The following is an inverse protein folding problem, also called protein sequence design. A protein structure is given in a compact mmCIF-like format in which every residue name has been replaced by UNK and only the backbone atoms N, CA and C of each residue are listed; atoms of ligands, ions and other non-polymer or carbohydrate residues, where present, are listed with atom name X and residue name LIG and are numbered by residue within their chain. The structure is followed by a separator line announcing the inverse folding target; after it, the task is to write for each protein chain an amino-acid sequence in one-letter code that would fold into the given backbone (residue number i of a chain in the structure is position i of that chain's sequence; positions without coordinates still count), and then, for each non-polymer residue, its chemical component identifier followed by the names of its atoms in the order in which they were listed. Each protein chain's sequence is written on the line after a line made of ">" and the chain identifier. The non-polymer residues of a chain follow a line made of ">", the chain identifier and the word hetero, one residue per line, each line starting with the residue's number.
data_IF_385834435527
#
_entry.id   IF_385834435527
#
_cell.length_a   1.000
_cell.length_b   1.000
_cell.length_c   1.000
_cell.angle_alpha   90.00
_cell.angle_beta   90.00
_cell.angle_gamma   90.00
#
_symmetry.space_group_name_H-M   'P 1'
#
loop_
_entity.id
_entity.type
_entity.pdbx_description
1 polymer ?
#
# COMPACT_ATOMS: atom_id res chain seq x y z
N UNK A 1 -27.65 12.71 -16.13
CA UNK A 1 -26.74 11.96 -16.81
C UNK A 1 -27.37 10.86 -17.82
N UNK A 2 -26.46 10.45 -18.88
CA UNK A 2 -26.75 9.74 -20.13
C UNK A 2 -26.71 8.17 -19.85
N UNK A 3 -27.95 8.02 -20.43
CA UNK A 3 -28.54 6.19 -19.96
C UNK A 3 -27.22 5.72 -20.26
N UNK A 4 -26.79 4.40 -19.31
CA UNK A 4 -25.90 3.26 -19.74
C UNK A 4 -26.09 2.41 -20.80
N UNK A 5 -26.32 2.15 -21.89
CA UNK A 5 -26.35 1.55 -23.21
C UNK A 5 -25.24 1.29 -23.79
N UNK A 6 -25.68 0.14 -25.04
CA UNK A 6 -24.16 -0.20 -25.72
C UNK A 6 -23.51 1.01 -26.62
N UNK A 7 -24.54 1.88 -27.01
CA UNK A 7 -23.88 3.04 -27.97
C UNK A 7 -22.91 3.79 -26.55
N UNK A 8 -23.33 4.14 -25.69
CA UNK A 8 -22.38 4.38 -24.25
C UNK A 8 -21.28 4.02 -24.10
N UNK A 9 -21.55 2.70 -23.86
CA UNK A 9 -20.31 1.94 -23.77
C UNK A 9 -19.03 1.66 -24.68
N UNK A 10 -19.53 1.85 -26.20
CA UNK A 10 -18.92 2.08 -27.57
C UNK A 10 -18.10 3.73 -27.49
N UNK A 11 -18.63 4.26 -27.19
CA UNK A 11 -18.34 5.53 -26.71
C UNK A 11 -16.84 5.55 -25.86
N UNK A 12 -16.81 5.46 -24.58
CA UNK A 12 -16.14 5.07 -23.87
C UNK A 12 -15.11 3.92 -23.42
N UNK A 13 -15.12 2.94 -24.07
CA UNK A 13 -14.67 1.59 -23.42
C UNK A 13 -14.47 0.88 -24.98
N UNK A 14 -13.71 -0.39 -24.93
CA UNK A 14 -13.55 -1.01 -26.08
C UNK A 14 -14.61 -2.43 -26.49
N UNK A 15 -15.43 -2.26 -25.21
CA UNK A 15 -16.94 -3.18 -25.45
C UNK A 15 -17.53 -2.48 -26.02
N UNK A 16 -18.21 -3.90 -26.68
CA UNK A 16 -18.96 -3.49 -27.87
C UNK A 16 -20.85 -3.42 -26.97
N UNK A 17 -21.27 -4.08 -26.11
CA UNK A 17 -22.25 -4.52 -25.04
C UNK A 17 -21.92 -3.88 -23.60
N UNK A 18 -22.84 -3.47 -22.83
CA UNK A 18 -23.27 -2.92 -21.63
C UNK A 18 -22.56 -4.51 -20.80
N UNK A 19 -23.05 -5.55 -21.11
CA UNK A 19 -23.02 -6.74 -20.59
C UNK A 19 -21.26 -7.33 -20.73
N UNK A 20 -20.92 -7.18 -21.56
CA UNK A 20 -19.32 -7.25 -21.83
C UNK A 20 -18.31 -6.64 -21.00
N UNK A 21 -18.91 -5.32 -21.01
CA UNK A 21 -18.34 -3.78 -19.90
C UNK A 21 -18.96 -4.49 -18.56
N UNK A 22 -19.70 -5.09 -18.36
CA UNK A 22 -19.84 -5.36 -16.66
C UNK A 22 -19.14 -6.21 -16.49
N UNK A 23 -18.94 -7.52 -17.15
CA UNK A 23 -18.43 -8.51 -16.95
C UNK A 23 -16.71 -8.32 -16.58
N UNK A 24 -16.01 -7.88 -17.47
CA UNK A 24 -14.44 -7.23 -17.45
C UNK A 24 -14.55 -6.10 -16.17
N UNK A 25 -15.09 -5.15 -16.07
CA UNK A 25 -15.02 -4.58 -14.66
C UNK A 25 -15.53 -5.52 -13.40
N UNK A 26 -16.19 -6.35 -13.39
CA UNK A 26 -16.33 -7.52 -12.49
C UNK A 26 -15.51 -8.22 -12.13
N UNK A 27 -14.48 -9.14 -13.18
CA UNK A 27 -13.65 -9.79 -13.31
C UNK A 27 -12.27 -8.85 -12.81
N UNK A 28 -11.91 -7.40 -13.18
CA UNK A 28 -11.23 -6.95 -12.67
C UNK A 28 -10.79 -6.68 -11.00
N UNK A 29 -12.38 -6.19 -10.75
CA UNK A 29 -12.79 -6.10 -9.43
C UNK A 29 -12.35 -6.99 -8.28
N UNK A 30 -12.93 -7.96 -8.78
CA UNK A 30 -12.51 -9.24 -8.43
C UNK A 30 -11.26 -9.77 -8.35
N UNK A 31 -10.47 -10.03 -8.76
CA UNK A 31 -8.83 -9.26 -9.13
C UNK A 31 -8.12 -8.54 -7.85
N UNK A 32 -8.82 -7.39 -8.20
CA UNK A 32 -8.01 -6.63 -7.39
C UNK A 32 -8.51 -6.54 -6.05
N UNK A 33 -9.80 -7.13 -5.51
CA UNK A 33 -10.04 -7.79 -4.30
C UNK A 33 -9.48 -8.58 -3.57
N UNK A 34 -9.29 -9.62 -4.62
CA UNK A 34 -8.18 -10.94 -4.42
C UNK A 34 -6.89 -10.23 -4.20
N UNK A 35 -5.92 -9.71 -4.55
CA UNK A 35 -4.69 -9.28 -4.06
C UNK A 35 -4.41 -8.62 -3.13
N UNK A 36 -6.14 -7.61 -2.58
CA UNK A 36 -5.89 -6.67 -1.76
C UNK A 36 -6.03 -7.79 -0.16
N UNK A 37 -6.71 -8.92 -0.32
CA UNK A 37 -7.28 -9.71 0.40
C UNK A 37 -6.03 -10.73 0.94
N UNK A 38 -5.10 -11.31 -0.42
CA UNK A 38 -3.74 -11.82 -0.14
C UNK A 38 -2.89 -10.99 0.74
N UNK A 39 -2.71 -9.68 0.44
CA UNK A 39 -1.65 -8.67 0.81
C UNK A 39 -2.18 -8.75 2.12
N UNK A 40 -3.35 -8.47 2.47
CA UNK A 40 -3.24 -8.52 3.63
C UNK A 40 -3.58 -9.03 4.65
N UNK A 41 -3.78 -10.94 3.88
CA UNK A 41 -3.29 -12.09 4.72
C UNK A 41 -2.01 -12.69 4.85
N UNK A 42 -0.97 -12.13 4.08
CA UNK A 42 0.39 -12.20 4.11
C UNK A 42 0.84 -10.94 5.01
N UNK A 43 0.48 -9.59 5.26
CA UNK A 43 0.68 -8.27 6.38
C UNK A 43 0.44 -9.42 7.50
N UNK A 44 -0.85 -10.29 8.16
CA UNK A 44 -1.55 -10.49 8.96
C UNK A 44 -0.28 -11.98 9.46
N UNK A 45 -0.01 -12.53 8.57
CA UNK A 45 1.15 -13.68 8.59
C UNK A 45 2.41 -13.18 9.28
N UNK A 46 2.93 -12.29 8.64
CA UNK A 46 4.38 -11.64 8.84
C UNK A 46 4.11 -10.86 10.21
N UNK A 47 3.42 -10.20 10.70
CA UNK A 47 2.81 -9.76 12.28
C UNK A 47 2.37 -10.20 13.27
N UNK A 48 1.74 -11.52 13.66
CA UNK A 48 2.11 -12.99 14.10
C UNK A 48 3.16 -12.95 14.29
N UNK A 49 4.17 -13.12 12.80
CA UNK A 49 5.94 -13.68 13.15
C UNK A 49 6.60 -12.44 14.07
N UNK A 50 6.35 -10.99 13.76
CA UNK A 50 7.17 -10.37 14.31
C UNK A 50 7.09 -10.21 16.21
N UNK A 51 5.50 -10.91 16.19
CA UNK A 51 5.22 -10.38 18.01
C UNK A 51 5.71 -11.66 18.66
N UNK A 52 6.03 -12.64 17.40
CA UNK A 52 7.31 -13.78 18.23
C UNK A 52 8.49 -13.76 18.66
N UNK A 53 8.99 -12.52 17.57
CA UNK A 53 10.84 -12.32 17.89
C UNK A 53 11.02 -11.54 18.82
N UNK A 54 11.49 -12.27 19.41
CA UNK A 54 12.62 -11.58 20.88
C UNK A 54 13.93 -11.01 20.50
N UNK A 55 14.25 -10.30 20.00
CA UNK A 55 15.94 -9.90 19.42
C UNK A 55 16.00 -8.24 19.85
N UNK A 56 17.04 -8.49 20.06
CA UNK A 56 17.03 -7.06 20.39
C UNK A 56 18.25 -6.06 19.22
N UNK A 57 17.70 -5.06 18.67
CA UNK A 57 17.93 -4.23 17.55
C UNK A 57 19.00 -3.68 17.74
N UNK A 58 20.11 -3.35 17.48
CA UNK A 58 20.96 -2.44 17.20
C UNK A 58 20.45 -1.22 16.47
N UNK A 59 20.64 0.20 17.43
CA UNK A 59 20.04 1.15 17.33
C UNK A 59 20.39 1.82 15.48
N UNK A 60 21.92 1.25 14.96
CA UNK A 60 22.40 1.73 14.14
C UNK A 60 22.09 0.73 12.68
N UNK A 61 21.23 -0.50 12.76
CA UNK A 61 20.40 -1.36 12.26
C UNK A 61 19.01 -0.24 11.52
N UNK A 62 18.50 0.26 12.54
CA UNK A 62 16.96 1.25 12.65
C UNK A 62 17.34 2.44 11.45
N UNK A 63 18.88 3.27 12.33
CA UNK A 63 18.85 4.11 11.48
C UNK A 63 19.43 4.04 9.99
N UNK A 64 20.32 3.06 9.58
CA UNK A 64 20.48 2.65 7.87
C UNK A 64 18.86 2.28 7.48
N UNK A 65 18.15 1.52 7.89
CA UNK A 65 16.74 1.27 7.28
C UNK A 65 16.12 2.91 7.21
N UNK A 66 16.51 3.41 8.05
CA UNK A 66 15.61 5.03 7.99
C UNK A 66 16.06 5.49 6.93
N UNK A 67 17.28 5.96 6.49
CA UNK A 67 18.60 6.07 5.58
C UNK A 67 17.86 5.81 4.49
N UNK A 68 17.75 4.22 4.37
CA UNK A 68 17.24 3.65 2.83
C UNK A 68 15.73 4.03 2.34
N UNK A 69 14.51 4.37 3.69
CA UNK A 69 13.63 4.70 3.42
C UNK A 69 13.36 6.14 2.76
N UNK A 70 14.39 6.95 3.15
CA UNK A 70 14.37 8.34 3.56
C UNK A 70 14.96 8.52 1.50
N UNK A 71 15.79 7.65 1.08
CA UNK A 71 16.47 7.80 -0.43
C UNK A 71 15.38 6.99 -0.96
N UNK A 72 14.97 6.08 -0.37
CA UNK A 72 13.58 5.60 -2.16
C UNK A 72 12.80 6.75 -1.52
N UNK A 73 12.42 7.44 -0.70
CA UNK A 73 11.38 8.80 -0.98
C UNK A 73 11.54 9.87 -1.72
N UNK A 74 13.05 10.35 -1.67
CA UNK A 74 13.80 10.65 -2.16
C UNK A 74 13.54 10.53 -3.85
N UNK A 75 13.71 9.31 -3.86
CA UNK A 75 13.71 8.82 -5.38
C UNK A 75 12.20 9.50 -6.16
N UNK A 76 11.66 8.67 -5.26
CA UNK A 76 10.31 9.17 -5.67
C UNK A 76 10.09 10.44 -5.79
N UNK A 77 9.72 11.42 -5.16
CA UNK A 77 9.85 12.38 -5.26
C UNK A 77 10.73 12.98 -6.28
N UNK A 78 11.66 12.71 -6.81
CA UNK A 78 12.24 12.83 -8.39
C UNK A 78 12.01 12.57 -9.37
N UNK A 79 11.07 11.20 -9.30
CA UNK A 79 10.38 11.12 -10.15
C UNK A 79 9.12 11.71 -10.74
N UNK A 80 8.31 12.64 -9.71
CA UNK A 80 7.40 13.13 -9.76
C UNK A 80 8.06 14.45 -10.06
N UNK A 81 9.26 14.87 -10.17
CA UNK A 81 9.43 16.82 -10.74
C UNK A 81 10.38 17.28 -9.24
N UNK A 82 10.25 16.89 -8.01
CA UNK A 82 10.13 17.16 -7.01
C UNK A 82 11.77 16.72 -6.49
N UNK A 83 12.40 17.58 -5.37
CA UNK A 83 13.60 16.88 -4.68
C UNK A 83 12.95 17.22 -3.26
N UNK A 84 13.72 16.68 -2.18
CA UNK A 84 13.47 16.02 -1.25
C UNK A 84 13.68 17.31 -0.31
N UNK A 85 14.78 18.60 -0.74
CA UNK A 85 14.68 20.06 -0.06
C UNK A 85 13.24 20.62 0.04
N UNK A 86 13.79 20.67 -1.22
CA UNK A 86 11.78 21.81 -1.92
C UNK A 86 10.65 21.07 -1.38
N UNK A 87 10.36 19.83 -1.17
CA UNK A 87 9.62 19.30 -0.62
C UNK A 87 9.48 19.42 0.99
N UNK A 88 10.46 19.11 1.99
CA UNK A 88 10.47 19.58 3.40
C UNK A 88 10.58 21.26 3.66
N UNK A 89 10.92 21.93 2.39
CA UNK A 89 10.49 23.45 2.78
C UNK A 89 8.71 23.80 2.26
N UNK A 90 8.54 23.12 1.73
CA UNK A 90 7.11 23.19 1.71
C UNK A 90 6.11 22.68 2.63
N UNK A 91 6.27 21.77 3.09
CA UNK A 91 5.36 20.83 3.85
C UNK A 91 5.99 21.77 5.43
N UNK A 92 7.37 22.36 5.57
CA UNK A 92 7.62 23.09 6.98
C UNK A 92 8.43 21.84 8.20
N UNK A 93 8.49 20.34 7.22
CA UNK A 93 9.37 19.64 7.82
C UNK A 93 10.57 19.65 8.21
N UNK A 94 11.50 19.52 8.91
CA UNK A 94 13.03 18.90 8.91
C UNK A 94 12.96 17.61 8.55
N UNK A 95 14.41 17.44 8.36
CA UNK A 95 15.38 16.18 8.41
C UNK A 95 14.48 15.28 9.76
N UNK A 96 14.84 15.52 10.60
CA UNK A 96 14.47 15.00 11.98
C UNK A 96 13.07 14.46 12.28
N UNK A 97 12.20 15.00 11.90
CA UNK A 97 10.98 15.32 11.73
C UNK A 97 10.32 14.16 10.95
N UNK A 98 11.33 13.92 9.58
CA UNK A 98 10.68 12.98 8.55
C UNK A 98 11.50 11.36 8.94
N UNK A 99 12.27 11.35 9.81
CA UNK A 99 13.50 10.30 10.57
C UNK A 99 12.70 10.05 11.54
N UNK A 100 11.77 10.60 12.19
CA UNK A 100 11.27 10.26 13.78
C UNK A 100 9.87 9.61 12.99
N UNK A 101 9.38 10.04 11.77
CA UNK A 101 7.59 9.49 11.45
C UNK A 101 8.47 7.96 10.82
N UNK A 102 9.45 7.83 10.26
CA UNK A 102 10.30 6.54 9.89
C UNK A 102 10.51 5.50 11.04
N UNK A 103 10.86 5.92 12.22
CA UNK A 103 11.56 5.20 12.68
C UNK A 103 10.39 3.86 13.31
N UNK A 104 9.15 4.15 13.48
CA UNK A 104 8.25 3.03 13.83
C UNK A 104 8.38 1.91 12.79
N UNK A 105 8.47 2.26 11.74
CA UNK A 105 8.49 1.48 10.31
C UNK A 105 9.62 0.72 9.93
N UNK A 106 10.57 1.38 10.43
CA UNK A 106 11.93 1.10 9.91
C UNK A 106 12.44 -0.30 11.23
N UNK A 107 11.83 0.07 12.28
CA UNK A 107 12.27 -0.85 13.56
C UNK A 107 11.31 -2.18 12.88
N UNK A 108 9.82 -1.92 12.50
CA UNK A 108 8.98 -3.18 11.94
C UNK A 108 10.27 -3.83 10.98
N UNK A 109 10.39 -2.87 10.32
CA UNK A 109 11.08 -3.63 8.89
C UNK A 109 12.20 -4.25 9.09
N UNK A 110 12.91 -4.18 9.85
CA UNK A 110 14.41 -4.73 10.59
C UNK A 110 13.83 -5.72 10.89
N UNK A 111 12.54 -5.96 12.03
CA UNK A 111 12.28 -7.01 12.60
C UNK A 111 12.18 -8.44 11.43
N UNK A 112 10.99 -7.81 10.97
CA UNK A 112 10.37 -8.88 9.33
C UNK A 112 11.66 -9.25 9.21
N UNK A 113 12.64 -8.41 8.06
CA UNK A 113 13.88 -8.80 7.90
C UNK A 113 14.80 -10.24 8.79
N UNK A 114 14.94 -9.61 9.88
CA UNK A 114 15.72 -10.59 10.81
C UNK A 114 14.76 -11.77 11.24
N UNK A 115 13.32 -11.90 11.37
CA UNK A 115 12.66 -12.56 11.37
C UNK A 115 12.65 -13.76 10.63
N UNK A 116 11.86 -13.28 8.47
CA UNK A 116 12.66 -14.12 7.51
C UNK A 116 13.84 -14.91 7.42
N UNK A 117 14.82 -14.13 7.69
CA UNK A 117 16.24 -14.54 7.89
C UNK A 117 16.25 -15.65 8.68
N UNK A 118 15.97 -15.80 9.75
CA UNK A 118 16.02 -16.42 10.97
C UNK A 118 14.95 -17.95 10.73
N UNK A 119 13.93 -17.82 10.00
CA UNK A 119 13.16 -18.98 9.29
C UNK A 119 13.39 -19.72 8.46
N UNK A 120 14.19 -18.45 6.86
CA UNK A 120 15.23 -19.35 6.54
C UNK A 120 16.60 -20.10 6.73
N UNK A 121 17.35 -20.00 7.64
CA UNK A 121 18.41 -20.61 8.48
C UNK A 121 17.56 -22.08 8.69
N UNK A 122 16.50 -21.80 10.13
CA UNK A 122 15.76 -22.63 10.99
C UNK A 122 15.36 -24.22 9.68
N UNK A 123 14.89 -23.39 8.61
CA UNK A 123 14.28 -24.58 7.66
C UNK A 123 15.09 -24.71 6.18
N UNK A 124 15.89 -24.27 6.57
CA UNK A 124 17.51 -24.28 5.45
C UNK A 124 16.67 -24.07 4.11
N UNK A 125 15.84 -22.89 3.64
CA UNK A 125 15.75 -22.52 2.89
C UNK A 125 16.57 -21.36 2.27
N UNK A 126 17.12 -21.85 0.86
CA UNK A 126 18.06 -21.37 0.62
C UNK A 126 17.50 -21.62 -1.15
N UNK A 127 18.41 -20.14 -1.77
CA UNK A 127 18.07 -19.82 -3.26
C UNK A 127 18.89 -21.17 -4.31
N UNK A 128 18.39 -21.24 -5.85
CA UNK A 128 19.26 -22.59 -6.33
C UNK A 128 19.94 -21.79 -7.22
N UNK A 129 20.73 -21.99 -7.59
CA UNK A 129 21.52 -21.32 -9.27
C UNK A 129 20.28 -20.81 -10.06
N UNK A 130 19.59 -21.67 -10.18
CA UNK A 130 18.75 -21.71 -11.29
C UNK A 130 17.46 -20.83 -11.01
N UNK A 131 17.35 -20.32 -9.70
CA UNK A 131 16.02 -19.67 -9.57
C UNK A 131 17.05 -18.05 -9.39
N UNK A 132 17.94 -17.61 -9.05
CA UNK A 132 18.75 -17.39 -8.83
C UNK A 132 18.66 -16.51 -10.72
N UNK A 133 19.24 -17.26 -11.66
CA UNK A 133 19.35 -16.63 -12.72
C UNK A 133 18.27 -16.43 -13.73
N UNK A 134 16.51 -17.34 -13.09
CA UNK A 134 15.57 -16.92 -13.72
C UNK A 134 15.49 -15.60 -12.75
N UNK A 135 15.45 -15.19 -11.73
CA UNK A 135 15.39 -13.93 -11.84
C UNK A 135 15.93 -12.68 -12.26
N UNK A 136 16.93 -12.98 -12.30
CA UNK A 136 18.32 -11.99 -13.35
C UNK A 136 17.20 -11.76 -14.32
N UNK A 137 16.74 -13.06 -15.27
CA UNK A 137 16.32 -12.86 -16.70
C UNK A 137 14.90 -12.40 -16.47
N UNK A 138 14.41 -12.30 -15.58
CA UNK A 138 13.07 -11.79 -15.25
C UNK A 138 13.37 -10.70 -15.21
N UNK A 139 14.34 -9.80 -14.38
CA UNK A 139 14.53 -8.58 -14.30
C UNK A 139 14.91 -8.19 -15.43
N UNK A 140 16.04 -8.65 -16.16
CA UNK A 140 16.37 -8.15 -17.09
C UNK A 140 15.22 -7.58 -18.45
N UNK A 141 14.19 -8.97 -18.43
CA UNK A 141 13.16 -8.46 -19.10
C UNK A 141 12.14 -7.29 -19.35
N UNK A 142 11.55 -7.36 -17.42
CA UNK A 142 11.10 -6.20 -16.72
C UNK A 142 11.80 -4.89 -17.26
N UNK A 143 13.35 -4.28 -17.34
CA UNK A 143 14.13 -3.32 -17.46
C UNK A 143 14.45 -3.20 -19.01
N UNK A 144 13.99 -3.99 -19.84
CA UNK A 144 14.64 -4.75 -21.21
C UNK A 144 15.82 -3.89 -21.57
N UNK A 145 16.97 -4.21 -20.27
CA UNK A 145 18.32 -4.59 -20.38
C UNK A 145 19.25 -6.31 -20.52
N UNK A 146 20.34 -5.89 -21.15
CA UNK A 146 21.06 -7.30 -20.98
C UNK A 146 21.01 -8.05 -19.37
N UNK A 147 21.01 -9.33 -19.72
CA UNK A 147 21.45 -9.70 -18.34
C UNK A 147 22.54 -9.62 -17.68
N UNK A 148 23.47 -9.24 -18.41
CA UNK A 148 24.87 -8.63 -17.74
C UNK A 148 24.63 -7.59 -17.06
N UNK A 149 24.04 -7.05 -17.47
CA UNK A 149 24.27 -5.21 -17.38
C UNK A 149 22.99 -5.48 -15.59
N UNK A 150 22.10 -6.33 -15.57
CA UNK A 150 21.40 -6.36 -14.32
C UNK A 150 22.03 -6.51 -12.94
N UNK A 151 23.46 -7.65 -13.35
CA UNK A 151 24.35 -8.57 -12.82
C UNK A 151 25.29 -7.14 -12.52
N UNK A 152 25.53 -6.42 -13.00
CA UNK A 152 26.77 -4.98 -12.72
C UNK A 152 26.15 -4.04 -11.96
N UNK A 153 24.63 -3.56 -11.95
CA UNK A 153 23.52 -2.89 -10.87
C UNK A 153 23.16 -4.12 -9.60
N UNK A 154 22.61 -5.16 -9.60
CA UNK A 154 22.18 -5.76 -8.63
C UNK A 154 22.91 -6.85 -8.47
N UNK A 155 23.34 -7.04 -6.79
CA UNK A 155 24.05 -8.08 -6.32
C UNK A 155 23.66 -9.83 -6.36
N UNK A 156 24.52 -10.52 -6.30
CA UNK A 156 23.85 -11.82 -6.58
C UNK A 156 22.96 -12.74 -4.75
N UNK A 157 24.30 -11.47 -4.27
CA UNK A 157 23.76 -12.11 -2.31
C UNK A 157 21.91 -11.18 -2.08
N UNK A 158 21.81 -9.77 -3.17
CA UNK A 158 20.09 -9.38 -2.87
C UNK A 158 19.54 -10.09 -3.23
N UNK A 159 20.03 -10.36 -4.89
CA UNK A 159 18.51 -11.94 -5.23
C UNK A 159 18.40 -12.88 -4.68
N UNK A 160 19.37 -13.31 -3.89
CA UNK A 160 19.52 -14.67 -3.04
C UNK A 160 18.22 -14.23 -1.87
N UNK A 161 18.46 -12.75 -1.39
CA UNK A 161 18.14 -12.38 0.29
C UNK A 161 16.32 -12.29 -0.49
N UNK A 162 16.42 -11.69 -1.76
CA UNK A 162 14.73 -11.74 -1.89
C UNK A 162 14.04 -12.94 -2.70
N UNK A 163 15.05 -14.16 -3.08
CA UNK A 163 14.42 -15.32 -3.34
C UNK A 163 14.05 -15.93 -1.85
N UNK A 164 15.07 -15.86 -0.74
CA UNK A 164 15.03 -16.72 0.47
C UNK A 164 13.61 -16.01 0.92
N UNK A 165 13.86 -14.72 1.27
CA UNK A 165 12.61 -14.07 1.73
C UNK A 165 11.36 -14.18 0.91
N UNK A 166 11.05 -14.28 -0.29
CA UNK A 166 9.42 -14.82 -1.14
C UNK A 166 9.21 -16.47 -0.74
N UNK A 167 10.62 -17.34 -0.79
CA UNK A 167 10.45 -18.70 -0.11
C UNK A 167 9.83 -18.83 1.08
N UNK A 168 10.44 -18.10 2.01
CA UNK A 168 9.84 -18.02 3.30
C UNK A 168 8.35 -17.66 3.69
N UNK A 169 8.10 -16.58 3.01
CA UNK A 169 6.98 -16.32 2.95
C UNK A 169 5.69 -17.26 2.30
N UNK A 170 6.20 -17.94 1.11
CA UNK A 170 5.31 -19.22 0.97
C UNK A 170 5.08 -20.54 1.89
N UNK A 171 6.48 -21.07 2.54
CA UNK A 171 6.58 -22.17 3.29
C UNK A 171 5.80 -21.37 4.29
N UNK A 172 6.08 -19.91 5.08
CA UNK A 172 4.61 -19.53 5.95
C UNK A 172 3.05 -19.75 5.80
N UNK A 173 3.03 -19.36 4.34
CA UNK A 173 1.46 -19.26 3.92
C UNK A 173 0.94 -20.88 3.78
N UNK A 174 1.76 -22.12 3.74
CA UNK A 174 1.50 -23.26 2.61
C UNK A 174 0.97 -23.64 4.27
N UNK A 175 1.59 -23.30 5.81
CA UNK A 175 2.05 -23.66 7.05
C UNK A 175 0.97 -23.10 7.80
N UNK A 176 0.06 -21.95 7.68
CA UNK A 176 -0.82 -20.78 7.70
C UNK A 176 -1.86 -21.67 8.06
N UNK A 177 -2.65 -21.90 8.70
CA UNK A 177 -4.37 -22.23 9.13
C UNK A 177 -4.85 -20.14 8.71
N UNK A 178 -5.02 -20.13 7.19
CA UNK A 178 -6.39 -19.47 7.24
C UNK A 178 -7.74 -19.46 7.61
N UNK A 179 -8.10 -18.54 8.01
CA UNK A 179 -9.21 -18.56 8.92
C UNK A 179 -10.63 -17.54 8.05
N UNK A 180 -11.17 -17.52 7.51
CA UNK A 180 -12.08 -16.32 6.81
C UNK A 180 -12.55 -15.37 8.09
N UNK A 181 -11.92 -14.18 7.43
CA UNK A 181 -12.83 -13.25 8.77
C UNK A 181 -14.31 -13.00 9.22
N UNK A 182 -14.99 -13.20 10.16
CA UNK A 182 -16.03 -12.70 9.95
C UNK A 182 -16.48 -11.68 9.41
N UNK A 183 -17.25 -10.87 9.00
CA UNK A 183 -17.32 -9.36 8.33
C UNK A 183 -17.81 -9.07 9.65
N UNK A 184 -17.17 -8.03 10.14
CA UNK A 184 -17.62 -7.14 11.26
C UNK A 184 -18.36 -6.64 10.65
N UNK A 185 -19.31 -6.77 11.59
CA UNK A 185 -20.58 -5.59 11.13
C UNK A 185 -19.97 -3.99 11.23
N UNK A 186 -20.09 -3.25 10.33
CA UNK A 186 -19.45 -2.05 10.96
C UNK A 186 -21.22 -1.12 11.64
N UNK A 187 -20.71 -0.31 12.31
CA UNK A 187 -21.59 0.03 12.91
C UNK A 187 -22.79 1.04 12.36
N UNK A 188 -23.82 0.10 11.45
CA UNK A 188 -25.03 1.46 11.07
C UNK A 188 -24.73 2.81 11.02
N UNK A 189 -23.87 3.84 10.34
CA UNK A 189 -23.71 5.43 10.05
C UNK A 189 -25.28 5.78 10.48
N UNK A 190 -25.67 6.26 12.01
CA UNK A 190 -26.44 6.98 12.08
C UNK A 190 -26.90 7.88 11.05
N UNK A 191 -27.95 7.80 10.38
CA UNK A 191 -28.41 9.12 9.70
C UNK A 191 -28.75 10.07 10.63
N UNK A 192 -27.90 10.87 10.66
CA UNK A 192 -28.29 12.57 11.24
C UNK A 192 -29.57 12.53 10.20
N UNK A 193 -30.75 12.98 10.85
CA UNK A 193 -31.97 13.40 10.70
C UNK A 193 -31.74 14.90 10.48
N UNK A 194 -32.72 15.40 8.97
CA UNK A 194 -32.09 16.77 8.72
C UNK A 194 -33.45 17.80 10.06
N UNK A 195 -32.92 18.34 10.05
CA UNK A 195 -33.81 19.35 11.18
C UNK A 195 -35.10 20.03 10.21
N UNK A 196 -36.19 19.53 10.77
CA UNK A 196 -37.38 20.11 9.86
C UNK A 196 -37.39 21.92 10.02
N UNK A 197 -37.88 21.91 9.00
CA UNK A 197 -37.90 23.93 9.18
C UNK A 197 -39.54 23.60 9.18
N UNK A 198 -39.70 24.93 10.23
CA UNK A 198 -40.52 25.17 11.37
C UNK A 198 -41.40 26.07 10.41
N UNK A 199 -42.58 26.28 9.98
CA UNK A 199 -42.79 27.28 9.14
C UNK A 199 -43.23 28.11 10.04
N UNK A 200 -43.16 29.09 10.25
CA UNK A 200 -43.50 30.37 11.22
C UNK A 200 -44.52 31.04 10.24
N UNK A 201 -45.52 31.64 10.84
CA UNK A 201 -47.26 32.24 10.12
C UNK A 201 -46.39 33.76 9.86
N UNK A 202 -47.05 34.49 9.72
CA UNK A 202 -47.12 35.83 8.95
C UNK A 202 -48.09 36.74 10.00
N UNK A 203 -47.87 37.15 11.19
CA UNK A 203 -48.57 38.65 11.52
C UNK A 203 -47.85 40.22 11.46
N UNK A 204 -49.11 40.66 10.24
CA UNK A 204 -48.78 41.26 10.06
C UNK A 204 -49.49 42.57 11.20
N UNK A 205 -48.68 43.81 11.83
CA UNK A 205 -49.59 44.65 12.41
C UNK A 205 -48.12 45.74 12.55
N UNK A 206 -48.52 47.18 11.65
CA UNK A 206 -48.30 48.63 11.41
C UNK A 206 -47.39 49.56 12.27
N UNK A 207 -46.89 50.34 11.81
CA UNK A 207 -46.60 51.62 11.92
C UNK A 207 -46.58 52.46 13.37
N UNK A 208 -45.29 52.70 13.11
CA UNK A 208 -45.45 54.79 13.53
C UNK A 208 -44.26 55.05 14.13
N UNK A 209 -43.13 55.85 12.85
CA UNK A 209 -43.20 57.22 13.20
C UNK A 209 -42.09 57.70 14.36
N UNK A 210 -41.23 58.40 14.28
CA UNK A 210 -40.75 59.77 14.63
C UNK A 210 -39.43 59.56 15.45
N UNK A 211 -38.71 60.31 14.21
CA UNK A 211 -37.76 61.79 14.52
C UNK A 211 -36.76 61.77 15.78
N UNK A 212 -35.89 62.69 15.27
CA UNK A 212 -34.61 63.60 16.05
C UNK A 212 -34.02 62.49 17.58
N UNK A 213 -32.39 62.75 16.95
CA UNK A 213 -31.72 64.00 17.24
C UNK A 213 -30.07 63.47 16.06
#
# INVERSE_FOLDING_TARGET
>A
LPEVDDEFVKDVSEFDTVADYRNDLEKHLLEQRQKAADSDAENQMVDAIIEKVDAVIPEEMIENEIDEMINSFAYRLQSQGLNLETYLKYTGMSTDNLREQYKLQAERQVKVRLGLEKIAELEDIKPTEEETEAEFEKLAKAYEMPVENVKNFVSVEAINADIANQKVIDFIRENAVITEAKPEKKPAAKKKAAPKKKSTKKEEISEEEKTED
#
